data_IF_272719374970
#
_entry.id   IF_272719374970
#
_cell.length_a   1.000
_cell.length_b   1.000
_cell.length_c   1.000
_cell.angle_alpha   90.00
_cell.angle_beta   90.00
_cell.angle_gamma   90.00
#
_symmetry.space_group_name_H-M   'P 1'
#
loop_
_entity.id
_entity.type
_entity.pdbx_description
1 polymer ?
#
# COMPACT_ATOMS: atom_id res chain seq x y z
N UNK A 1 13.92 -15.44 -1.16
CA UNK A 1 15.13 -15.39 -1.47
C UNK A 1 16.17 -14.54 -0.82
N UNK A 2 15.91 -13.50 0.06
CA UNK A 2 17.07 -12.86 0.65
C UNK A 2 17.91 -13.41 1.56
N UNK A 3 17.38 -14.14 2.19
CA UNK A 3 18.00 -15.39 2.95
C UNK A 3 18.73 -16.64 2.54
N UNK A 4 19.22 -16.67 1.30
CA UNK A 4 19.70 -17.30 0.50
C UNK A 4 20.90 -16.67 -0.45
N UNK A 5 20.81 -15.05 -0.66
CA UNK A 5 22.13 -14.35 -1.01
C UNK A 5 22.20 -13.13 -0.36
N UNK A 6 21.74 -13.09 0.83
CA UNK A 6 21.76 -12.18 1.88
C UNK A 6 22.42 -12.87 3.17
N UNK A 7 23.99 -12.94 3.72
CA UNK A 7 24.56 -13.01 4.26
C UNK A 7 23.87 -11.51 5.54
N UNK A 8 23.37 -12.03 6.34
CA UNK A 8 22.32 -11.07 7.70
C UNK A 8 23.26 -10.29 8.05
N UNK A 9 24.15 -9.18 7.92
CA UNK A 9 25.20 -8.73 9.31
C UNK A 9 24.21 -8.88 10.35
N UNK A 10 25.52 -8.63 11.84
CA UNK A 10 24.56 -8.56 12.92
C UNK A 10 24.01 -7.30 13.09
N UNK A 11 23.25 -7.65 13.73
CA UNK A 11 22.05 -6.11 13.96
C UNK A 11 22.76 -4.78 14.24
N UNK A 12 22.89 -4.20 13.22
CA UNK A 12 23.56 -2.70 13.71
C UNK A 12 25.13 -2.48 12.74
N UNK A 13 25.35 -3.94 12.04
CA UNK A 13 26.65 -3.89 11.35
C UNK A 13 26.68 -2.79 10.56
N UNK A 14 25.50 -2.71 9.61
CA UNK A 14 25.53 -1.75 8.69
C UNK A 14 25.69 -0.11 9.27
N UNK A 15 24.94 0.12 10.15
CA UNK A 15 24.97 1.37 10.36
C UNK A 15 26.25 1.73 11.32
N UNK A 16 27.10 0.57 11.94
CA UNK A 16 28.55 1.00 12.30
C UNK A 16 29.64 1.14 11.37
N UNK A 17 29.56 0.18 10.06
CA UNK A 17 30.05 0.45 8.87
C UNK A 17 30.20 2.02 8.49
N UNK A 18 28.98 2.72 8.23
CA UNK A 18 28.56 3.76 7.79
C UNK A 18 29.35 4.99 8.82
N UNK A 19 29.78 4.83 10.00
CA UNK A 19 30.45 5.87 10.90
C UNK A 19 29.48 6.09 11.87
N UNK A 20 27.65 5.96 11.50
CA UNK A 20 26.97 6.77 12.29
C UNK A 20 27.04 5.94 13.86
N UNK A 21 27.38 5.20 14.13
CA UNK A 21 27.20 4.49 15.48
C UNK A 21 28.67 4.54 16.54
N UNK A 22 29.11 5.83 16.37
CA UNK A 22 29.90 5.86 17.95
C UNK A 22 29.28 5.42 18.78
N UNK A 23 29.72 4.61 19.33
CA UNK A 23 28.88 3.84 20.94
C UNK A 23 27.73 2.83 20.66
N UNK A 24 28.21 1.89 21.50
CA UNK A 24 27.16 0.71 21.78
C UNK A 24 25.80 1.05 21.88
N UNK A 25 25.18 0.19 21.80
CA UNK A 25 23.74 0.38 21.48
C UNK A 25 23.38 0.29 23.53
N UNK A 26 23.14 1.32 23.66
CA UNK A 26 23.17 1.51 25.42
C UNK A 26 21.55 1.52 25.74
N UNK A 27 21.28 0.13 26.45
CA UNK A 27 19.84 0.44 26.84
C UNK A 27 19.28 1.55 27.03
N UNK A 28 18.62 2.12 26.53
CA UNK A 28 17.75 3.32 26.85
C UNK A 28 16.22 2.88 27.02
N UNK A 29 15.93 3.87 28.16
CA UNK A 29 14.42 2.91 28.62
C UNK A 29 13.35 3.12 28.07
N UNK A 30 12.55 2.34 27.64
CA UNK A 30 11.49 2.76 26.59
C UNK A 30 10.61 3.80 26.29
N UNK A 31 10.49 4.47 27.65
CA UNK A 31 9.97 5.64 27.45
C UNK A 31 10.37 6.99 26.31
N UNK A 32 11.73 6.80 27.03
CA UNK A 32 12.70 7.85 26.15
C UNK A 32 12.79 7.13 24.27
N UNK A 33 13.18 5.85 24.31
CA UNK A 33 12.60 5.88 22.51
C UNK A 33 11.28 6.24 22.17
N UNK A 34 10.44 6.20 23.01
CA UNK A 34 8.68 6.87 22.18
C UNK A 34 9.30 8.08 22.11
N UNK A 35 9.63 8.56 23.00
CA UNK A 35 9.63 10.22 23.23
C UNK A 35 10.56 10.53 21.60
N UNK A 36 11.36 9.93 21.81
CA UNK A 36 12.66 10.42 20.57
C UNK A 36 11.85 10.09 19.16
N UNK A 37 11.30 9.13 19.30
CA UNK A 37 10.55 9.15 17.95
C UNK A 37 9.20 9.58 17.44
N UNK A 38 8.25 10.22 18.48
CA UNK A 38 7.64 11.26 18.06
C UNK A 38 8.00 12.72 17.94
N UNK A 39 9.44 12.79 18.43
CA UNK A 39 10.12 13.84 18.53
C UNK A 39 10.66 14.11 16.84
N UNK A 40 10.67 13.15 16.17
CA UNK A 40 11.14 12.57 15.02
C UNK A 40 10.09 12.99 14.01
N UNK A 41 9.82 14.21 12.83
CA UNK A 41 8.92 14.81 11.85
C UNK A 41 8.78 13.64 10.69
N UNK A 42 9.91 13.51 10.46
CA UNK A 42 9.88 12.06 9.30
C UNK A 42 9.30 11.19 9.30
N UNK A 43 9.48 10.30 11.00
CA UNK A 43 8.71 9.84 11.90
C UNK A 43 7.09 9.31 11.80
N UNK A 44 7.21 10.73 12.13
CA UNK A 44 5.29 11.04 12.78
C UNK A 44 4.73 11.11 11.19
N UNK A 45 5.33 11.65 10.34
CA UNK A 45 4.26 12.04 9.04
C UNK A 45 4.73 10.67 8.29
N UNK A 46 5.35 9.76 8.14
CA UNK A 46 5.40 8.91 7.79
C UNK A 46 4.55 7.67 8.23
N UNK A 47 4.40 7.76 9.54
CA UNK A 47 3.43 6.48 10.00
C UNK A 47 1.68 7.24 9.65
N UNK A 48 1.63 8.41 10.29
CA UNK A 48 0.45 9.25 9.78
C UNK A 48 0.14 8.99 8.25
N UNK A 49 1.04 8.95 7.29
CA UNK A 49 0.62 8.55 6.13
C UNK A 49 0.28 7.20 5.72
N UNK A 50 1.12 6.26 6.65
CA UNK A 50 0.78 5.02 6.10
C UNK A 50 -0.26 4.48 6.69
N UNK A 51 -0.90 5.17 8.41
CA UNK A 51 -2.03 4.89 8.36
C UNK A 51 -3.50 5.49 7.65
N UNK A 52 -3.41 6.87 6.98
CA UNK A 52 -4.24 6.86 6.27
C UNK A 52 -4.72 6.35 5.35
N UNK A 53 -3.48 5.49 3.76
CA UNK A 53 -3.18 4.44 3.34
C UNK A 53 -4.41 3.32 3.58
N UNK A 54 -3.96 2.90 5.14
CA UNK A 54 -4.68 1.55 5.84
C UNK A 54 -5.89 1.73 5.73
N UNK A 55 -6.40 2.84 6.54
CA UNK A 55 -7.56 3.28 6.39
C UNK A 55 -8.67 3.63 5.22
N UNK A 56 -8.15 4.12 4.02
CA UNK A 56 -8.58 3.76 2.75
C UNK A 56 -8.76 2.73 2.24
N UNK A 57 -7.47 1.76 2.04
CA UNK A 57 -8.01 0.77 1.99
C UNK A 57 -9.03 -0.67 2.63
N UNK A 58 -9.39 -0.36 4.00
CA UNK A 58 -10.32 -0.79 4.79
C UNK A 58 -11.93 -0.49 4.34
N UNK A 59 -11.78 0.91 4.36
CA UNK A 59 -12.69 1.97 3.85
C UNK A 59 -13.50 1.39 2.15
N UNK A 60 -12.46 1.06 1.34
CA UNK A 60 -12.51 0.30 0.11
C UNK A 60 -12.54 -0.92 0.00
N UNK A 61 -12.58 -1.99 0.95
CA UNK A 61 -12.49 -2.87 0.78
C UNK A 61 -14.56 -3.56 1.25
N UNK A 62 -15.18 -2.58 1.98
CA UNK A 62 -16.16 -2.30 2.66
C UNK A 62 -17.18 -1.61 1.26
N UNK A 63 -16.79 -0.32 1.36
CA UNK A 63 -17.62 1.00 0.09
C UNK A 63 -17.46 -0.33 -1.15
N UNK A 64 -15.99 -0.76 -1.45
CA UNK A 64 -16.85 -1.12 -3.00
C UNK A 64 -17.48 -2.65 -3.42
N UNK A 65 -17.81 -3.48 -2.62
CA UNK A 65 -18.20 -4.57 -3.29
C UNK A 65 -20.04 -3.88 -3.16
N UNK A 66 -20.05 -3.32 -1.75
CA UNK A 66 -21.54 -2.59 -1.77
C UNK A 66 -21.81 -1.95 -3.10
N UNK A 67 -20.82 -0.81 -3.67
CA UNK A 67 -21.35 0.07 -4.61
C UNK A 67 -21.40 -1.19 -6.02
N UNK A 68 -21.09 -2.04 -6.23
CA UNK A 68 -20.84 -3.17 -7.43
C UNK A 68 -22.33 -4.10 -7.22
N UNK A 69 -22.60 -4.18 -5.76
CA UNK A 69 -24.11 -4.97 -5.33
C UNK A 69 -25.34 -4.39 -5.76
N UNK A 70 -25.40 -2.78 -5.32
CA UNK A 70 -26.21 -1.58 -5.58
C UNK A 70 -26.47 -1.61 -7.29
N UNK A 71 -25.36 -1.04 -8.28
CA UNK A 71 -25.34 -1.91 -9.49
C UNK A 71 -25.54 -2.17 -10.29
N UNK A 72 -25.80 -3.47 -9.52
CA UNK A 72 -26.27 -4.82 -10.11
C UNK A 72 -27.76 -4.77 -9.92
N UNK A 73 -28.27 -4.47 -8.56
CA UNK A 73 -29.40 -4.37 -8.39
C UNK A 73 -30.43 -3.43 -9.46
N UNK A 74 -29.67 -2.05 -9.39
CA UNK A 74 -30.04 -0.99 -10.49
C UNK A 74 -30.42 -1.70 -12.05
N UNK A 75 -29.65 -2.64 -12.38
CA UNK A 75 -29.65 -2.84 -13.41
C UNK A 75 -30.57 -4.23 -13.91
N UNK A 76 -30.58 -4.90 -12.39
CA UNK A 76 -31.94 -5.93 -12.58
C UNK A 76 -32.99 -5.30 -12.59
N UNK A 77 -33.51 -4.05 -12.05
CA UNK A 77 -34.75 -3.17 -12.06
C UNK A 77 -35.33 -3.14 -10.59
N UNK A 78 -34.14 -3.96 -9.42
CA UNK A 78 -34.69 -3.93 -7.74
C UNK A 78 -34.59 -3.02 -7.26
N UNK A 79 -35.62 -2.90 -6.52
CA UNK A 79 -35.56 -1.38 -5.70
C UNK A 79 -34.94 -1.75 -4.59
N UNK A 80 -34.43 -2.86 -4.03
CA UNK A 80 -33.74 -3.23 -2.32
C UNK A 80 -32.93 -4.27 -2.97
N UNK A 81 -31.37 -4.00 -2.65
CA UNK A 81 -29.53 -5.28 -2.46
C UNK A 81 -30.60 -6.55 -1.98
N UNK A 82 -31.45 -6.33 -0.63
CA UNK A 82 -31.77 -7.22 -0.05
C UNK A 82 -32.47 -8.36 -0.68
N UNK A 83 -33.11 -8.17 -2.34
CA UNK A 83 -33.76 -8.83 -3.24
C UNK A 83 -32.81 -9.70 -4.23
N UNK A 84 -31.76 -9.40 -3.83
CA UNK A 84 -30.41 -9.62 -4.98
C UNK A 84 -29.94 -11.20 -4.17
N UNK A 85 -30.25 -12.09 -5.51
CA UNK A 85 -30.00 -13.24 -5.11
C UNK A 85 -28.53 -13.61 -3.88
N UNK A 86 -28.46 -14.28 -2.60
CA UNK A 86 -27.07 -14.37 -1.83
C UNK A 86 -25.98 -14.99 -2.49
N UNK A 87 -26.40 -15.94 -3.86
CA UNK A 87 -25.44 -16.23 -4.58
C UNK A 87 -23.86 -15.82 -5.48
N UNK A 88 -24.64 -14.10 -5.87
CA UNK A 88 -24.24 -13.36 -6.48
C UNK A 88 -23.71 -12.24 -5.41
N UNK A 89 -24.00 -12.34 -4.53
CA UNK A 89 -23.24 -11.38 -3.61
C UNK A 89 -22.12 -12.19 -3.16
N UNK A 90 -22.11 -13.06 -3.01
CA UNK A 90 -20.99 -13.85 -2.78
C UNK A 90 -20.19 -14.33 -3.63
N UNK A 91 -20.44 -14.36 -5.17
CA UNK A 91 -19.59 -14.21 -6.27
C UNK A 91 -19.04 -12.75 -6.36
N UNK A 92 -19.72 -11.51 -6.43
CA UNK A 92 -19.28 -10.12 -6.28
C UNK A 92 -17.76 -10.05 -5.25
N UNK A 93 -18.44 -10.67 -3.65
CA UNK A 93 -17.35 -10.44 -2.84
C UNK A 93 -15.96 -11.51 -3.32
N UNK A 94 -16.42 -12.52 -3.68
CA UNK A 94 -15.15 -13.29 -4.04
C UNK A 94 -14.13 -13.02 -5.16
N UNK A 95 -14.79 -12.41 -6.32
CA UNK A 95 -14.25 -11.79 -7.43
C UNK A 95 -13.30 -10.99 -6.84
N UNK A 96 -13.93 -9.97 -6.13
CA UNK A 96 -13.39 -8.36 -5.23
C UNK A 96 -12.32 -8.83 -4.91
N UNK A 97 -12.46 -10.11 -4.11
CA UNK A 97 -11.37 -10.28 -2.85
C UNK A 97 -10.17 -10.94 -3.57
N UNK A 98 -10.43 -11.79 -4.42
CA UNK A 98 -9.19 -12.11 -5.63
C UNK A 98 -8.46 -11.14 -6.17
N UNK A 99 -9.28 -10.16 -6.77
CA UNK A 99 -8.76 -9.24 -7.43
C UNK A 99 -8.05 -8.59 -6.60
N UNK A 100 -8.15 -7.86 -5.63
CA UNK A 100 -7.26 -7.04 -4.42
C UNK A 100 -6.16 -8.01 -3.56
N UNK A 101 -6.21 -9.30 -3.56
CA UNK A 101 -5.03 -10.36 -3.47
C UNK A 101 -4.20 -9.96 -4.55
N UNK A 102 -4.42 -10.45 -5.54
CA UNK A 102 -3.48 -10.49 -6.65
C UNK A 102 -2.67 -8.92 -6.83
N UNK A 103 -3.77 -7.75 -6.71
CA UNK A 103 -3.76 -6.26 -6.89
C UNK A 103 -2.44 -5.92 -6.08
N UNK A 104 -2.39 -6.25 -4.72
CA UNK A 104 -1.68 -6.06 -3.86
C UNK A 104 -0.68 -6.77 -3.13
N UNK A 105 -0.71 -8.16 -3.92
CA UNK A 105 0.64 -9.08 -4.54
C UNK A 105 2.14 -7.88 -5.24
N UNK A 106 0.81 -7.93 -6.18
CA UNK A 106 1.25 -7.41 -7.71
C UNK A 106 2.08 -5.91 -7.59
N UNK A 107 1.59 -5.57 -6.90
CA UNK A 107 1.29 -3.66 -6.27
C UNK A 107 2.89 -3.79 -5.45
N UNK A 108 2.86 -4.59 -4.41
CA UNK A 108 3.90 -4.77 -3.23
C UNK A 108 5.20 -4.82 -4.30
N UNK A 109 5.18 -5.90 -5.23
CA UNK A 109 6.40 -6.63 -6.35
C UNK A 109 7.01 -5.18 -6.68
N UNK A 110 5.85 -4.65 -7.70
CA UNK A 110 6.22 -3.51 -8.46
C UNK A 110 6.54 -2.59 -8.16
N UNK A 111 6.48 -2.09 -6.15
CA UNK A 111 6.61 -0.88 -5.60
C UNK A 111 8.07 -1.43 -5.08
N UNK A 112 8.43 -2.08 -4.65
CA UNK A 112 9.73 -2.89 -3.79
C UNK A 112 10.68 -2.59 -5.46
N UNK A 113 10.77 -3.48 -6.15
CA UNK A 113 11.96 -3.27 -7.75
C UNK A 113 11.52 -1.50 -8.00
N UNK A 114 10.91 -0.56 -8.03
CA UNK A 114 10.80 0.52 -8.52
C UNK A 114 12.04 1.18 -7.49
N UNK A 115 11.50 0.86 -6.02
CA UNK A 115 12.31 1.28 -5.13
C UNK A 115 14.05 0.78 -4.91
N UNK A 116 14.21 0.09 -5.19
CA UNK A 116 15.29 -0.73 -5.68
C UNK A 116 15.38 0.08 -6.86
N UNK A 117 15.02 0.10 -8.11
CA UNK A 117 16.02 0.82 -9.04
C UNK A 117 16.13 2.39 -8.89
N UNK A 118 15.17 3.19 -8.14
CA UNK A 118 15.55 4.39 -7.63
C UNK A 118 16.73 4.34 -6.62
N UNK A 119 16.61 3.30 -5.83
CA UNK A 119 18.19 3.33 -4.89
C UNK A 119 19.32 3.21 -5.28
N UNK A 120 19.51 2.35 -6.15
CA UNK A 120 20.86 1.81 -7.30
C UNK A 120 21.32 2.74 -8.52
N UNK A 121 19.53 3.37 -8.56
CA UNK A 121 20.41 4.48 -9.66
C UNK A 121 20.39 3.72 -11.28
N UNK A 122 19.97 2.35 -11.13
CA UNK A 122 19.61 2.28 -12.71
C UNK A 122 18.63 1.94 -13.35
N UNK A 123 18.98 2.57 -15.15
CA UNK A 123 17.90 3.11 -15.32
C UNK A 123 17.89 4.25 -16.02
N UNK A 124 16.35 5.21 -16.09
CA UNK A 124 16.39 6.12 -15.69
C UNK A 124 16.32 7.40 -14.68
N UNK A 125 16.29 6.64 -13.26
CA UNK A 125 16.66 7.22 -12.25
C UNK A 125 17.78 7.77 -12.08
N UNK A 126 19.15 7.33 -12.79
CA UNK A 126 20.71 7.79 -12.74
C UNK A 126 20.87 9.07 -11.66
N UNK A 127 19.90 9.60 -12.18
CA UNK A 127 20.24 11.32 -11.49
C UNK A 127 19.54 11.54 -10.48
N UNK A 128 18.56 10.58 -10.02
CA UNK A 128 17.37 11.24 -8.71
C UNK A 128 17.25 9.60 -7.55
N UNK A 129 19.07 9.52 -7.04
CA UNK A 129 19.41 8.26 -6.55
C UNK A 129 19.00 9.10 -5.34
N UNK A 130 18.32 8.71 -4.35
CA UNK A 130 17.97 8.89 -2.75
C UNK A 130 17.79 7.50 -1.77
N UNK A 131 18.10 7.82 -0.83
CA UNK A 131 17.83 6.86 0.35
C UNK A 131 16.69 6.76 0.68
N UNK A 132 16.00 7.45 0.39
CA UNK A 132 14.04 7.68 1.11
C UNK A 132 13.63 7.01 -0.66
N UNK A 133 14.04 5.90 -1.31
CA UNK A 133 13.20 5.26 -2.11
C UNK A 133 12.14 5.12 -1.77
N UNK A 134 11.74 4.14 -0.99
CA UNK A 134 10.54 3.45 -0.61
C UNK A 134 9.13 4.54 -0.39
N UNK A 135 9.49 5.67 1.26
CA UNK A 135 8.43 6.87 0.74
C UNK A 135 8.18 7.53 0.31
N UNK A 136 8.99 7.66 -1.03
CA UNK A 136 8.89 8.36 -2.39
C UNK A 136 7.63 7.65 -3.33
N UNK A 137 7.70 6.34 -3.39
CA UNK A 137 7.59 5.28 -4.41
C UNK A 137 6.41 5.37 -4.68
N UNK A 138 5.97 4.84 -2.94
CA UNK A 138 4.80 4.78 -1.94
C UNK A 138 3.88 5.96 -2.43
N UNK A 139 4.61 7.49 -1.91
CA UNK A 139 3.62 8.36 -2.27
C UNK A 139 3.07 8.98 -3.72
N UNK A 140 3.85 8.40 -4.87
CA UNK A 140 3.92 8.51 -5.91
C UNK A 140 2.63 7.40 -6.24
N UNK A 141 3.10 6.64 -5.87
CA UNK A 141 1.62 4.98 -5.88
C UNK A 141 0.37 5.62 -5.32
N UNK A 142 0.36 6.48 -4.30
CA UNK A 142 -0.88 6.84 -3.53
C UNK A 142 -1.61 8.19 -4.54
N UNK A 143 -0.61 8.92 -4.89
CA UNK A 143 -1.41 9.95 -5.77
C UNK A 143 -2.02 9.64 -7.20
N UNK A 144 -1.28 8.41 -7.82
CA UNK A 144 -2.22 7.95 -8.94
C UNK A 144 -3.02 7.11 -8.57
N UNK A 145 -3.21 6.52 -7.37
CA UNK A 145 -4.36 5.47 -7.04
C UNK A 145 -5.19 6.61 -6.63
N UNK A 146 -5.62 7.67 -6.46
CA UNK A 146 -6.36 8.47 -6.58
C UNK A 146 -7.83 9.04 -7.80
N UNK A 147 -7.00 9.28 -8.62
CA UNK A 147 -7.43 9.52 -10.06
C UNK A 147 -8.11 7.90 -10.67
N UNK A 148 -7.06 7.25 -10.51
CA UNK A 148 -7.38 5.79 -10.61
C UNK A 148 -8.27 5.57 -10.07
N UNK A 149 -8.82 5.23 -9.06
CA UNK A 149 -9.99 5.07 -7.88
C UNK A 149 -11.27 5.51 -8.37
N UNK A 150 -11.03 7.22 -8.37
CA UNK A 150 -12.54 8.07 -8.48
C UNK A 150 -13.05 7.61 -9.86
N UNK A 151 -11.95 7.28 -11.59
CA UNK A 151 -12.56 6.76 -12.48
C UNK A 151 -13.33 5.52 -12.16
N UNK A 152 -12.77 4.47 -11.47
CA UNK A 152 -13.22 3.23 -11.43
C UNK A 152 -14.33 3.36 -10.59
N UNK A 153 -15.00 4.30 -9.63
CA UNK A 153 -16.23 4.58 -9.01
C UNK A 153 -17.42 4.87 -10.02
N UNK A 154 -16.60 5.92 -10.99
CA UNK A 154 -17.55 6.42 -12.45
C UNK A 154 -17.73 5.24 -13.77
N UNK A 155 -16.72 4.15 -13.93
CA UNK A 155 -17.26 3.32 -14.62
C UNK A 155 -17.83 2.22 -14.37
N UNK A 156 -18.37 2.41 -12.57
CA UNK A 156 -19.68 1.13 -12.44
C UNK A 156 -20.82 1.73 -12.84
N UNK A 157 -21.67 2.40 -13.56
CA UNK A 157 -22.52 2.23 -14.00
C UNK A 157 -22.56 2.28 -15.46
N UNK A 158 -21.21 2.45 -16.23
CA UNK A 158 -21.35 2.55 -17.63
C UNK A 158 -20.85 0.84 -18.09
N UNK A 159 -19.49 0.75 -17.34
CA UNK A 159 -18.95 -0.77 -17.95
C UNK A 159 -18.25 -1.75 -16.55
N UNK A 160 -18.92 -2.47 -16.14
CA UNK A 160 -18.43 -3.33 -15.39
C UNK A 160 -17.22 -3.43 -15.49
N UNK A 161 -16.79 -4.29 -16.27
CA UNK A 161 -15.24 -4.60 -17.27
C UNK A 161 -14.16 -3.88 -16.39
N UNK A 162 -14.50 -2.63 -17.05
CA UNK A 162 -13.67 -1.50 -16.76
C UNK A 162 -13.38 -0.83 -15.86
N UNK A 163 -14.37 -1.09 -14.29
CA UNK A 163 -14.29 -0.93 -13.18
C UNK A 163 -13.68 -1.71 -12.00
N UNK A 164 -13.81 -3.62 -12.46
CA UNK A 164 -12.98 -3.65 -11.79
C UNK A 164 -11.47 -3.93 -11.77
#
# INVERSE_FOLDING_TARGET
MIIAFIQEPERGAAERKKGEIANAVVTTRYWEDIKSLVTNPTYVFSTAGYTAIVFVVGTLTWWAPTAIEHNEAYRKGLNSTNLLNPDVKAQINLVFGVITCVGGIAGVGLGSTLSMFLRTGYGPFKYVQTIRSDPIICGIGALIGVPTLYASFHLIPKSLPGAW
#
